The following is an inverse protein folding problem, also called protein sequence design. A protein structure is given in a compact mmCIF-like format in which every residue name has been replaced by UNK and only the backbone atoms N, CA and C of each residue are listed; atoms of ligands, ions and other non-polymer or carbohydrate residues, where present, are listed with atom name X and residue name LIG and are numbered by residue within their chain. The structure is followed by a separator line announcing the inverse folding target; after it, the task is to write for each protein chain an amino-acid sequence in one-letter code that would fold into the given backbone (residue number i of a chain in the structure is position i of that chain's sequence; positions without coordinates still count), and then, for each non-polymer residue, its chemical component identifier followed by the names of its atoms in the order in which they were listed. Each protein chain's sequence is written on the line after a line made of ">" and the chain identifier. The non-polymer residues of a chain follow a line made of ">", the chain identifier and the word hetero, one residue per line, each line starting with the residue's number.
data_IF_372553899703
#
_entry.id   IF_372553899703
#
_cell.length_a   1.000
_cell.length_b   1.000
_cell.length_c   1.000
_cell.angle_alpha   90.00
_cell.angle_beta   90.00
_cell.angle_gamma   90.00
#
_symmetry.space_group_name_H-M   'P 1'
#
loop_
_entity.id
_entity.type
_entity.pdbx_description
1 polymer ?
#
# COMPACT_ATOMS: atom_id res chain seq x y z
N UNK A 1 10.75 -19.34 -9.25
CA UNK A 1 10.34 -18.29 -9.78
C UNK A 1 10.86 -17.43 -9.46
N UNK A 2 11.98 -16.57 -10.40
CA UNK A 2 12.83 -15.35 -10.10
C UNK A 2 12.36 -13.96 -9.88
N UNK A 3 12.16 -13.76 -8.56
CA UNK A 3 11.42 -12.24 -8.09
C UNK A 3 11.64 -11.31 -8.99
N UNK A 4 13.18 -11.46 -9.21
CA UNK A 4 13.50 -10.03 -10.59
C UNK A 4 13.33 -10.34 -11.86
N UNK A 5 12.54 -11.57 -12.23
CA UNK A 5 11.84 -11.77 -13.33
C UNK A 5 10.42 -11.26 -13.39
N UNK A 6 9.86 -11.66 -12.28
CA UNK A 6 8.01 -11.25 -11.99
C UNK A 6 8.13 -9.45 -12.21
N UNK A 7 9.17 -9.06 -11.52
CA UNK A 7 8.85 -7.27 -11.25
C UNK A 7 9.11 -6.90 -12.88
N UNK A 8 10.16 -7.46 -13.31
CA UNK A 8 10.60 -6.73 -15.20
C UNK A 8 9.44 -7.19 -15.83
N UNK A 9 8.30 -8.43 -15.77
CA UNK A 9 7.13 -8.43 -16.51
C UNK A 9 6.51 -7.86 -16.26
N UNK A 10 6.13 -7.32 -15.09
CA UNK A 10 5.23 -6.63 -14.06
C UNK A 10 5.41 -4.70 -14.84
N UNK A 11 6.96 -4.84 -15.29
CA UNK A 11 7.11 -3.42 -15.31
C UNK A 11 6.81 -3.19 -16.51
N UNK A 12 7.32 -3.97 -17.19
CA UNK A 12 6.94 -4.50 -18.74
C UNK A 12 5.59 -4.58 -19.50
N UNK A 13 4.62 -4.91 -18.84
CA UNK A 13 3.22 -4.81 -18.76
C UNK A 13 2.58 -3.29 -18.22
N UNK A 14 3.32 -2.75 -17.71
CA UNK A 14 2.58 -1.55 -17.27
C UNK A 14 3.30 -0.38 -18.33
N UNK A 15 4.42 -0.60 -18.89
CA UNK A 15 5.14 0.40 -19.62
C UNK A 15 4.67 0.38 -20.87
N UNK A 16 3.69 0.29 -21.28
CA UNK A 16 2.79 0.39 -22.60
C UNK A 16 2.76 2.01 -23.08
N UNK A 17 2.31 2.26 -24.07
CA UNK A 17 2.50 3.84 -24.51
C UNK A 17 1.47 4.55 -23.46
N UNK A 18 2.10 5.35 -22.90
CA UNK A 18 1.52 5.88 -21.63
C UNK A 18 -0.13 6.67 -22.14
N UNK A 19 -1.43 6.78 -21.33
CA UNK A 19 -2.28 7.47 -21.68
C UNK A 19 -2.03 8.76 -21.62
N UNK A 20 -3.13 9.78 -22.68
CA UNK A 20 -2.57 11.34 -22.38
C UNK A 20 -2.60 11.56 -20.98
N UNK A 21 -3.58 10.92 -20.46
CA UNK A 21 -4.31 11.55 -19.55
C UNK A 21 -3.11 11.15 -18.32
N UNK A 22 -2.63 9.90 -18.14
CA UNK A 22 -2.12 9.83 -17.37
C UNK A 22 -0.69 10.82 -17.45
N UNK A 23 -0.41 11.17 -18.30
CA UNK A 23 1.04 12.22 -18.58
C UNK A 23 0.77 13.26 -18.13
N UNK A 24 -0.84 14.06 -17.89
CA UNK A 24 -1.54 14.72 -17.82
C UNK A 24 -1.48 14.70 -16.12
N UNK A 25 -1.60 13.71 -15.28
CA UNK A 25 -1.84 13.78 -14.39
C UNK A 25 -0.56 13.97 -13.34
N UNK A 26 0.71 13.52 -14.15
CA UNK A 26 2.10 13.54 -13.79
C UNK A 26 2.42 14.97 -13.63
N UNK A 27 1.67 15.68 -15.09
CA UNK A 27 2.39 17.31 -14.84
C UNK A 27 1.53 17.86 -13.97
N UNK A 28 0.26 17.54 -13.73
CA UNK A 28 -0.52 18.39 -12.49
C UNK A 28 0.29 18.06 -11.66
N UNK A 29 0.49 16.96 -10.94
CA UNK A 29 1.51 16.54 -9.85
C UNK A 29 2.78 16.81 -9.20
N UNK A 30 3.59 17.10 -11.07
CA UNK A 30 4.36 18.35 -10.96
C UNK A 30 4.22 19.66 -10.67
N UNK A 31 3.37 20.24 -11.23
CA UNK A 31 2.97 21.64 -10.84
C UNK A 31 2.36 21.99 -9.46
N UNK A 32 1.37 20.80 -8.98
CA UNK A 32 0.83 21.42 -7.45
C UNK A 32 1.52 21.31 -6.41
N UNK A 33 2.71 19.83 -6.52
CA UNK A 33 3.46 19.97 -5.32
C UNK A 33 4.19 20.77 -5.26
N UNK A 34 5.34 21.38 -5.84
CA UNK A 34 6.49 22.10 -5.52
C UNK A 34 5.54 23.86 -5.75
N UNK A 35 4.50 23.55 -6.18
CA UNK A 35 3.85 25.05 -5.98
C UNK A 35 3.19 25.58 -4.53
N UNK A 36 2.63 24.28 -3.81
CA UNK A 36 2.22 24.33 -2.72
C UNK A 36 3.32 23.91 -1.67
N UNK A 37 4.21 23.69 -1.90
CA UNK A 37 5.21 23.19 -1.01
C UNK A 37 6.08 24.83 -1.40
N UNK A 38 6.64 25.30 -2.49
CA UNK A 38 6.47 26.94 -2.31
C UNK A 38 5.98 27.91 -2.00
N UNK A 39 4.65 28.24 -2.37
CA UNK A 39 3.75 28.95 -1.63
C UNK A 39 4.06 29.08 -0.39
N UNK A 40 3.47 27.74 0.42
CA UNK A 40 3.76 27.84 2.19
C UNK A 40 5.16 27.86 2.23
N UNK A 41 6.17 27.71 1.77
CA UNK A 41 7.71 28.22 2.33
C UNK A 41 7.94 30.03 1.66
N UNK A 42 7.23 30.41 1.30
CA UNK A 42 7.47 31.66 1.08
C UNK A 42 6.12 32.48 2.25
N UNK A 43 5.35 31.83 2.27
CA UNK A 43 4.61 32.33 3.71
C UNK A 43 4.91 32.45 5.07
N UNK A 44 5.47 30.94 5.05
CA UNK A 44 6.37 31.02 6.31
C UNK A 44 7.54 31.58 6.80
N UNK A 45 8.73 31.29 6.04
CA UNK A 45 9.94 31.59 5.96
C UNK A 45 10.16 33.25 5.07
N UNK A 46 9.79 33.78 4.57
CA UNK A 46 9.98 35.07 3.90
C UNK A 46 10.52 34.76 2.72
N UNK A 47 11.62 33.67 2.74
CA UNK A 47 12.99 33.23 2.37
C UNK A 47 12.43 32.90 0.06
N UNK A 48 13.60 33.76 -0.25
CA UNK A 48 12.97 33.56 -1.68
C UNK A 48 13.49 32.72 -2.30
N UNK A 49 13.81 31.67 -1.90
CA UNK A 49 13.44 30.15 -1.78
C UNK A 49 12.74 29.19 -2.42
N UNK A 50 11.39 29.81 -2.26
CA UNK A 50 10.18 29.45 -2.26
C UNK A 50 9.69 29.64 -3.57
N UNK A 51 10.03 30.39 -4.38
CA UNK A 51 10.05 30.83 -5.51
C UNK A 51 10.62 29.89 -6.93
N UNK A 52 11.73 29.22 -6.16
CA UNK A 52 12.68 28.21 -6.48
C UNK A 52 11.65 27.00 -6.91
N UNK A 53 11.58 26.81 -6.04
CA UNK A 53 10.38 25.07 -6.06
C UNK A 53 9.31 25.82 -6.99
N UNK A 54 8.16 26.66 -6.99
CA UNK A 54 7.57 27.11 -8.03
C UNK A 54 8.03 26.88 -9.49
N UNK A 55 8.87 27.79 -9.67
CA UNK A 55 9.70 27.94 -10.91
C UNK A 55 10.11 26.07 -11.72
N UNK A 56 10.77 25.57 -10.48
CA UNK A 56 11.45 24.32 -10.74
C UNK A 56 9.93 23.57 -11.52
N UNK A 57 8.83 23.28 -10.80
CA UNK A 57 7.61 22.82 -11.10
C UNK A 57 7.16 23.19 -11.95
N UNK A 58 6.48 24.37 -12.39
CA UNK A 58 6.54 24.73 -13.60
C UNK A 58 7.44 24.21 -15.02
N UNK A 59 8.44 24.54 -15.05
CA UNK A 59 9.20 23.89 -15.65
C UNK A 59 9.38 22.47 -16.02
N UNK A 60 9.15 21.81 -14.97
CA UNK A 60 8.74 19.90 -15.18
C UNK A 60 7.75 20.22 -15.67
N UNK A 61 6.26 20.78 -15.39
CA UNK A 61 5.20 20.54 -16.31
C UNK A 61 5.16 20.96 -17.34
N UNK A 62 6.28 22.15 -18.18
CA UNK A 62 6.51 22.38 -19.46
C UNK A 62 7.48 21.35 -20.41
N UNK A 63 8.04 20.80 -19.49
CA UNK A 63 8.48 19.31 -20.51
C UNK A 63 7.28 18.49 -20.79
N UNK A 64 6.42 18.61 -20.57
CA UNK A 64 5.20 18.13 -21.25
C UNK A 64 4.87 18.35 -23.00
N UNK A 65 5.69 19.06 -22.84
CA UNK A 65 5.57 19.94 -24.31
C UNK A 65 6.96 19.00 -25.39
N UNK A 66 7.91 18.38 -24.64
CA UNK A 66 8.69 17.27 -25.49
C UNK A 66 8.13 15.67 -24.97
N UNK A 67 7.41 15.45 -25.52
CA UNK A 67 6.60 14.28 -26.26
C UNK A 67 7.33 12.73 -25.61
N UNK A 68 8.94 12.86 -26.07
CA UNK A 68 9.63 11.63 -25.65
C UNK A 68 9.98 11.92 -24.76
N UNK A 69 10.80 12.95 -24.11
CA UNK A 69 11.57 12.99 -22.84
C UNK A 69 10.21 12.67 -21.94
N UNK A 70 9.49 13.50 -21.97
CA UNK A 70 7.96 13.33 -20.75
C UNK A 70 7.73 11.85 -20.04
N UNK A 71 7.58 11.29 -21.03
CA UNK A 71 7.04 9.60 -21.57
C UNK A 71 8.54 8.46 -21.18
N UNK A 72 9.66 9.09 -20.84
CA UNK A 72 10.63 8.58 -20.72
C UNK A 72 10.69 8.57 -19.14
N UNK A 73 10.95 9.83 -18.45
CA UNK A 73 10.29 10.03 -17.32
C UNK A 73 9.23 9.53 -16.49
N UNK A 74 8.18 9.34 -17.10
CA UNK A 74 6.77 8.79 -16.74
C UNK A 74 7.08 7.06 -16.15
N UNK A 75 7.87 6.39 -17.71
CA UNK A 75 8.11 4.86 -17.24
C UNK A 75 9.27 4.98 -16.18
N UNK A 76 10.29 5.59 -15.94
CA UNK A 76 11.26 5.49 -14.72
C UNK A 76 10.47 5.88 -13.73
N UNK A 77 9.75 6.62 -13.42
CA UNK A 77 8.77 6.93 -12.27
C UNK A 77 8.27 5.52 -11.91
N UNK A 78 7.25 5.15 -12.78
CA UNK A 78 6.29 4.02 -12.70
C UNK A 78 7.16 2.75 -12.33
N UNK A 79 8.25 2.81 -12.92
CA UNK A 79 9.50 1.62 -12.26
C UNK A 79 9.27 1.36 -11.70
N UNK A 80 10.16 2.85 -10.85
CA UNK A 80 10.64 2.83 -9.33
C UNK A 80 9.35 3.48 -8.55
N UNK A 81 8.29 3.44 -8.76
CA UNK A 81 6.86 2.82 -7.78
C UNK A 81 6.97 1.23 -7.94
N UNK A 82 7.22 0.88 -8.82
CA UNK A 82 6.67 -1.13 -8.98
C UNK A 82 7.95 -1.94 -7.57
N UNK A 83 8.66 -1.07 -7.62
CA UNK A 83 10.22 -1.82 -7.14
C UNK A 83 10.01 -1.05 -5.75
N UNK A 84 9.47 0.01 -5.20
CA UNK A 84 9.43 0.68 -4.31
C UNK A 84 8.29 -0.02 -3.63
N UNK A 85 7.24 -0.32 -4.17
CA UNK A 85 5.77 -1.00 -3.67
C UNK A 85 6.32 -2.49 -3.24
N UNK A 86 7.10 -2.86 -3.92
CA UNK A 86 7.31 -4.07 -3.56
C UNK A 86 8.27 -4.14 -2.31
N UNK A 87 9.45 -2.97 -2.14
CA UNK A 87 9.82 -3.21 -0.45
C UNK A 87 8.70 -2.74 0.33
N UNK A 88 8.00 -1.89 -0.06
CA UNK A 88 7.20 -1.13 1.03
C UNK A 88 6.02 -2.25 1.52
N UNK A 89 5.81 -2.56 0.57
CA UNK A 89 4.44 -4.22 1.26
C UNK A 89 5.41 -5.22 2.08
N UNK A 90 6.30 -5.38 1.92
CA UNK A 90 7.08 -6.55 2.86
C UNK A 90 7.52 -5.92 3.90
N UNK A 91 8.07 -4.35 4.25
CA UNK A 91 8.43 -3.74 5.02
C UNK A 91 7.19 -3.62 5.97
N UNK A 92 6.30 -3.44 5.52
CA UNK A 92 5.20 -3.01 6.10
C UNK A 92 4.21 -3.90 6.78
N UNK A 93 4.51 -5.16 5.94
CA UNK A 93 3.68 -6.57 6.66
C UNK A 93 4.71 -7.00 7.55
N UNK A 94 6.13 -6.78 7.91
CA UNK A 94 6.79 -6.91 8.94
C UNK A 94 6.72 -6.42 9.74
N UNK A 95 6.68 -4.54 10.25
CA UNK A 95 6.47 -4.26 10.81
C UNK A 95 5.01 -3.82 11.70
N UNK A 96 4.14 -4.43 11.06
CA UNK A 96 2.53 -5.07 11.48
C UNK A 96 2.48 -5.95 12.21
N UNK A 97 3.46 -7.08 11.81
CA UNK A 97 3.46 -8.42 12.50
C UNK A 97 4.19 -8.72 13.80
N UNK A 98 5.35 -7.40 13.60
CA UNK A 98 5.76 -7.56 15.02
C UNK A 98 5.54 -6.04 15.77
N UNK A 99 5.08 -5.45 15.38
CA UNK A 99 4.31 -4.06 16.40
C UNK A 99 3.26 -4.47 16.69
N UNK A 100 2.07 -5.23 16.13
CA UNK A 100 0.63 -5.30 16.21
C UNK A 100 0.78 -6.60 16.67
N UNK A 101 0.75 -7.71 15.55
CA UNK A 101 0.06 -9.10 15.46
C UNK A 101 0.89 -9.45 16.99
N UNK A 102 2.36 -9.55 17.35
CA UNK A 102 2.85 -10.44 18.31
C UNK A 102 2.95 -9.74 19.29
N UNK A 103 2.80 -8.00 19.52
CA UNK A 103 2.68 -7.76 21.17
C UNK A 103 1.39 -8.52 21.48
N UNK A 104 0.41 -8.49 20.47
CA UNK A 104 -0.78 -8.89 21.19
C UNK A 104 -1.54 -9.95 21.05
N UNK A 105 -0.54 -11.02 20.63
CA UNK A 105 -0.31 -12.66 20.73
C UNK A 105 0.30 -13.11 22.24
N UNK A 106 1.66 -12.20 22.57
CA UNK A 106 2.45 -12.21 23.96
C UNK A 106 1.76 -11.49 24.90
N UNK A 107 0.85 -10.61 24.84
CA UNK A 107 -0.04 -9.75 26.00
C UNK A 107 -1.43 -10.83 26.05
N UNK A 108 -1.71 -10.99 25.31
CA UNK A 108 -2.45 -12.72 25.34
C UNK A 108 -2.12 -13.90 26.34
N UNK A 109 -1.04 -14.09 25.98
CA UNK A 109 -0.35 -15.34 26.12
C UNK A 109 0.14 -15.10 28.02
N UNK A 110 0.32 -13.75 28.47
CA UNK A 110 0.85 -13.38 29.86
C UNK A 110 -0.42 -12.71 30.39
N UNK A 111 -1.48 -12.99 29.73
CA UNK A 111 -2.89 -13.04 30.68
C UNK A 111 -3.86 -13.55 30.60
N UNK A 112 -2.82 -15.22 29.86
CA UNK A 112 -3.38 -16.60 29.75
C UNK A 112 -4.51 -16.90 29.24
N UNK A 113 -5.07 -15.90 28.17
CA UNK A 113 -5.75 -16.20 27.43
C UNK A 113 -5.63 -16.88 26.21
N UNK A 114 -6.23 -18.36 26.03
CA UNK A 114 -5.82 -19.33 25.49
C UNK A 114 -7.09 -19.51 23.87
N UNK A 115 -7.33 -18.28 23.27
CA UNK A 115 -8.68 -18.59 22.56
C UNK A 115 -9.19 -19.72 21.41
N UNK A 116 -7.75 -19.99 21.32
CA UNK A 116 -7.77 -21.36 20.29
C UNK A 116 -8.04 -22.41 21.33
N UNK A 117 -8.11 -22.70 22.74
CA UNK A 117 -8.05 -23.75 23.45
C UNK A 117 -6.99 -24.51 23.19
N UNK A 118 -5.50 -24.37 22.81
CA UNK A 118 -4.76 -25.34 21.97
C UNK A 118 -3.74 -25.93 23.40
N UNK A 119 -3.76 -25.25 24.98
CA UNK A 119 -3.65 -26.42 25.91
C UNK A 119 -4.54 -27.57 26.14
N UNK A 120 -3.54 -28.27 25.95
CA UNK A 120 -4.15 -29.52 26.16
C UNK A 120 -4.63 -30.27 27.90
N UNK A 121 -5.60 -30.51 28.44
CA UNK A 121 -5.96 -30.69 29.34
C UNK A 121 -5.90 -32.43 29.76
N UNK A 122 -5.36 -32.79 30.85
CA UNK A 122 -4.75 -34.55 30.75
C UNK A 122 -6.35 -35.05 31.38
N UNK A 123 -6.83 -34.43 31.89
CA UNK A 123 -8.05 -34.43 32.48
C UNK A 123 -9.41 -34.89 31.41
N UNK A 124 -9.44 -33.91 30.29
CA UNK A 124 -10.21 -33.86 29.48
C UNK A 124 -10.98 -35.21 29.00
N UNK A 125 -11.95 -35.54 28.97
CA UNK A 125 -12.25 -37.49 28.50
C UNK A 125 -12.53 -36.49 26.88
N UNK A 126 -12.85 -35.71 26.25
CA UNK A 126 -13.07 -34.94 24.80
C UNK A 126 -12.68 -34.09 24.51
N UNK A 127 -12.19 -33.60 23.60
CA UNK A 127 -11.51 -32.17 23.18
C UNK A 127 -12.55 -31.72 22.15
N UNK A 128 -13.55 -32.69 21.92
CA UNK A 128 -14.80 -32.23 20.91
C UNK A 128 -15.64 -31.21 21.63
N UNK A 129 -15.52 -29.98 21.22
CA UNK A 129 -16.62 -29.01 21.42
C UNK A 129 -17.94 -29.28 20.66
N UNK A 130 -18.85 -29.67 21.56
CA UNK A 130 -20.56 -29.72 20.90
C UNK A 130 -20.96 -28.42 20.11
N UNK A 131 -21.22 -28.81 18.96
CA UNK A 131 -21.40 -27.66 18.47
C UNK A 131 -23.29 -27.64 19.11
N UNK A 132 -23.12 -25.55 19.77
CA UNK A 132 -24.44 -25.43 20.32
C UNK A 132 -25.68 -25.86 19.15
N UNK A 133 -26.86 -26.47 19.57
CA UNK A 133 -27.93 -26.75 18.01
C UNK A 133 -28.22 -25.12 18.07
N UNK A 134 -28.25 -24.30 17.14
CA UNK A 134 -29.05 -22.59 17.26
C UNK A 134 -30.87 -23.20 16.91
N UNK A 135 -31.28 -22.80 17.67
CA UNK A 135 -32.80 -23.32 17.87
C UNK A 135 -33.75 -22.95 16.29
N UNK A 136 -32.62 -22.22 15.18
CA UNK A 136 -33.45 -22.72 13.33
C UNK A 136 -33.27 -23.92 12.89
N UNK A 137 -33.80 -24.85 12.97
CA UNK A 137 -33.46 -25.83 12.05
C UNK A 137 -34.48 -25.93 10.43
N UNK A 138 -34.81 -24.53 10.43
CA UNK A 138 -35.26 -24.35 9.07
C UNK A 138 -34.64 -24.41 7.89
N UNK A 139 -35.73 -25.12 6.75
CA UNK A 139 -34.55 -25.50 5.23
C UNK A 139 -33.94 -23.90 4.99
N UNK A 140 -35.02 -23.36 4.88
CA UNK A 140 -34.13 -21.81 4.68
C UNK A 140 -32.67 -21.60 4.73
N UNK A 141 -32.42 -22.12 5.84
CA UNK A 141 -30.80 -22.03 6.43
C UNK A 141 -30.32 -22.51 5.33
N UNK A 142 -30.30 -23.74 4.91
CA UNK A 142 -29.31 -24.28 4.08
C UNK A 142 -29.07 -23.74 2.52
N UNK A 143 -29.85 -23.02 2.28
CA UNK A 143 -29.97 -22.00 0.64
C UNK A 143 -28.72 -20.94 0.88
N UNK A 144 -28.70 -20.19 2.36
CA UNK A 144 -27.32 -19.29 2.69
C UNK A 144 -25.85 -19.72 3.01
N UNK A 145 -25.77 -20.80 2.77
CA UNK A 145 -24.51 -21.38 3.00
C UNK A 145 -23.20 -21.30 2.39
N UNK A 146 -23.95 -20.51 1.15
CA UNK A 146 -22.77 -20.37 0.06
C UNK A 146 -22.68 -18.95 -0.64
#
# INVERSE_FOLDING_TARGET
>A
MNIIQEIKDEIRAVQRVPSSRDLTILAALFLVLPGVIGSFLLLWKGSGTGWVWIVAGAALAACRLIPPLFQAIYNLWIGLSIVLGYFVSRILLTVIFFLVITPTGLIMRVLGKDPMERSLDPGATTYWRRKEQEADTSIERYEKQF
#
